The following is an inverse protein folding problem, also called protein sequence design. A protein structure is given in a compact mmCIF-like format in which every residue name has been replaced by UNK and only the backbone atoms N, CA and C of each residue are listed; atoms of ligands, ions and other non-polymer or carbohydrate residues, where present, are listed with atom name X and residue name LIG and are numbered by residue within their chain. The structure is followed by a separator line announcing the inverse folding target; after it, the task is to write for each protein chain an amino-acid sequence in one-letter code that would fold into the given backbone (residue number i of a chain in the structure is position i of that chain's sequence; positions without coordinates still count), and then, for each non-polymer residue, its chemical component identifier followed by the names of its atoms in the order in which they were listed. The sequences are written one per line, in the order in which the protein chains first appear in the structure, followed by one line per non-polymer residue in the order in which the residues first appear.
data_IF_205285879936
#
_entry.id   IF_205285879936
#
_cell.length_a   1.000
_cell.length_b   1.000
_cell.length_c   1.000
_cell.angle_alpha   90.00
_cell.angle_beta   90.00
_cell.angle_gamma   90.00
#
_symmetry.space_group_name_H-M   'P 1'
#
loop_
_entity.id
_entity.type
_entity.pdbx_description
1 polymer ?
#
# COMPACT_ATOMS: atom_id res chain seq x y z
N UNK A 1 22.66 -17.16 -36.26
CA UNK A 1 21.32 -17.18 -36.30
C UNK A 1 21.55 -17.15 -34.29
N UNK A 2 21.01 -15.70 -34.31
CA UNK A 2 20.87 -15.62 -32.68
C UNK A 2 19.24 -16.25 -32.02
N UNK A 3 19.33 -17.16 -31.47
CA UNK A 3 18.25 -18.00 -30.81
C UNK A 3 16.73 -16.97 -30.60
N UNK A 4 15.73 -16.59 -31.19
CA UNK A 4 14.84 -16.37 -30.84
C UNK A 4 14.20 -16.38 -29.36
N UNK A 5 14.41 -16.06 -28.59
CA UNK A 5 13.70 -16.53 -26.85
C UNK A 5 12.25 -15.93 -27.41
N UNK A 6 11.12 -16.84 -27.51
CA UNK A 6 9.84 -16.15 -27.50
C UNK A 6 9.64 -16.62 -26.05
N UNK A 7 9.47 -15.42 -25.66
CA UNK A 7 8.78 -15.20 -24.07
C UNK A 7 7.72 -15.80 -24.35
N UNK A 8 7.39 -16.96 -23.59
CA UNK A 8 5.93 -17.47 -23.31
C UNK A 8 5.47 -17.09 -22.39
N UNK A 9 4.35 -15.71 -22.17
CA UNK A 9 3.88 -15.18 -21.35
C UNK A 9 2.45 -16.20 -20.62
N UNK A 10 2.84 -16.27 -19.37
CA UNK A 10 1.70 -17.07 -19.17
C UNK A 10 0.78 -16.34 -17.13
N UNK A 11 -0.18 -16.31 -17.86
CA UNK A 11 -1.09 -15.38 -16.02
C UNK A 11 -1.87 -17.04 -15.79
N UNK A 12 -1.63 -17.21 -14.68
CA UNK A 12 -2.55 -18.13 -13.66
C UNK A 12 -3.65 -17.29 -13.57
N UNK A 13 -4.62 -18.01 -13.89
CA UNK A 13 -5.77 -17.52 -13.14
C UNK A 13 -6.95 -18.13 -12.44
N UNK A 14 -7.52 -17.90 -10.93
CA UNK A 14 -8.23 -18.81 -10.10
C UNK A 14 -9.25 -17.35 -9.57
N UNK A 15 -10.54 -18.39 -10.39
CA UNK A 15 -11.57 -17.65 -10.21
C UNK A 15 -12.83 -17.91 -8.87
N UNK A 16 -13.25 -17.55 -7.92
CA UNK A 16 -13.52 -18.05 -6.79
C UNK A 16 -15.03 -17.24 -6.42
N UNK A 17 -16.00 -17.88 -6.54
CA UNK A 17 -17.21 -17.00 -6.33
C UNK A 17 -18.14 -17.54 -4.79
N UNK A 18 -18.35 -16.49 -4.23
CA UNK A 18 -19.14 -17.47 -3.00
C UNK A 18 -18.51 -16.07 -1.53
N UNK A 19 -19.09 -14.69 -1.53
CA UNK A 19 -18.34 -14.29 -0.53
C UNK A 19 -20.06 -14.21 0.32
N UNK A 20 -20.63 -15.12 0.96
CA UNK A 20 -21.48 -14.94 1.60
C UNK A 20 -21.82 -15.12 3.34
N UNK A 21 -22.11 -13.99 4.02
CA UNK A 21 -21.70 -13.81 5.67
C UNK A 21 -20.31 -14.15 6.20
N UNK A 22 -19.91 -13.54 7.56
CA UNK A 22 -18.92 -13.71 8.25
C UNK A 22 -19.20 -14.98 8.53
N UNK A 23 -18.21 -15.59 8.49
CA UNK A 23 -17.77 -17.37 8.64
C UNK A 23 -16.44 -17.82 7.79
N UNK A 24 -15.60 -18.75 8.93
CA UNK A 24 -14.68 -19.62 8.14
C UNK A 24 -15.14 -20.69 7.34
N UNK A 25 -14.87 -21.06 6.08
CA UNK A 25 -14.83 -21.85 5.11
C UNK A 25 -13.24 -22.65 5.05
N UNK A 26 -13.70 -24.24 5.41
CA UNK A 26 -12.27 -25.04 5.14
C UNK A 26 -12.78 -25.64 3.62
N UNK A 27 -12.32 -24.55 3.02
CA UNK A 27 -12.24 -25.28 1.48
C UNK A 27 -11.72 -26.73 1.20
N UNK A 28 -11.67 -27.57 1.52
CA UNK A 28 -11.36 -29.02 1.48
C UNK A 28 -12.21 -29.19 -0.16
N UNK A 29 -13.19 -29.09 -0.75
CA UNK A 29 -13.54 -29.46 -1.49
C UNK A 29 -13.95 -28.70 -2.72
N UNK A 30 -13.57 -27.11 -2.50
CA UNK A 30 -13.72 -26.09 -3.74
C UNK A 30 -11.98 -26.16 -4.42
N UNK A 31 -11.35 -26.68 -4.43
CA UNK A 31 -10.31 -26.79 -5.15
C UNK A 31 -10.30 -26.49 -6.49
N UNK A 32 -9.92 -25.56 -7.13
CA UNK A 32 -9.62 -25.45 -8.49
C UNK A 32 -8.24 -24.91 -8.27
N UNK A 33 -7.40 -26.23 -8.77
CA UNK A 33 -6.22 -26.25 -8.94
C UNK A 33 -6.07 -25.75 -10.60
N UNK A 34 -5.35 -24.94 -10.89
CA UNK A 34 -5.01 -23.88 -11.52
C UNK A 34 -3.73 -24.59 -12.46
N UNK A 35 -3.76 -25.03 -13.03
CA UNK A 35 -2.06 -25.61 -13.51
C UNK A 35 -2.40 -24.58 -15.15
N UNK A 36 -1.02 -24.29 -15.30
CA UNK A 36 -0.40 -23.83 -16.22
C UNK A 36 0.35 -24.41 -16.86
N UNK A 37 0.36 -25.22 -17.92
CA UNK A 37 1.46 -26.28 -18.43
C UNK A 37 2.13 -25.11 -19.57
N UNK A 38 4.03 -25.48 -19.12
CA UNK A 38 4.47 -24.63 -19.60
C UNK A 38 5.52 -25.50 -21.18
N UNK A 39 5.23 -26.51 -21.70
CA UNK A 39 5.72 -27.43 -22.03
C UNK A 39 6.16 -28.60 -20.87
N UNK A 40 6.71 -29.54 -21.93
CA UNK A 40 6.00 -31.24 -20.73
C UNK A 40 6.98 -31.79 -19.52
N UNK A 41 7.61 -30.77 -18.81
CA UNK A 41 8.18 -30.51 -17.27
C UNK A 41 7.82 -29.33 -16.51
N UNK A 42 7.42 -28.28 -17.16
CA UNK A 42 7.25 -27.01 -16.54
C UNK A 42 6.33 -26.66 -15.96
N UNK A 43 5.71 -26.80 -14.50
CA UNK A 43 4.41 -26.44 -14.23
C UNK A 43 4.00 -25.62 -12.89
N UNK A 44 3.36 -24.64 -12.84
CA UNK A 44 3.21 -23.62 -12.04
C UNK A 44 1.98 -24.16 -11.53
N UNK A 45 1.56 -23.89 -10.09
CA UNK A 45 0.47 -24.18 -9.41
C UNK A 45 -0.19 -23.55 -8.50
N UNK A 46 -1.25 -23.21 -8.60
CA UNK A 46 -1.85 -22.62 -7.60
C UNK A 46 -3.13 -22.72 -6.57
N UNK A 47 -3.08 -22.92 -5.24
CA UNK A 47 -4.22 -23.49 -4.57
C UNK A 47 -4.49 -22.84 -3.32
N UNK A 48 -5.99 -22.38 -3.27
CA UNK A 48 -6.31 -22.03 -2.12
C UNK A 48 -6.95 -22.70 -1.34
N UNK A 49 -6.19 -22.98 0.27
CA UNK A 49 -6.56 -24.24 1.11
C UNK A 49 -7.42 -23.43 2.34
N UNK A 50 -7.63 -22.13 2.24
CA UNK A 50 -8.43 -21.24 3.07
C UNK A 50 -9.17 -20.14 3.03
N UNK A 51 -10.26 -19.93 3.12
CA UNK A 51 -11.15 -18.34 3.01
C UNK A 51 -11.65 -18.37 4.61
N UNK A 52 -11.91 -16.84 4.83
CA UNK A 52 -12.32 -16.55 5.94
C UNK A 52 -12.57 -14.79 5.88
N UNK A 53 -13.79 -14.62 6.21
CA UNK A 53 -14.29 -13.67 5.75
C UNK A 53 -14.92 -12.78 7.43
N UNK A 54 -14.18 -11.79 7.95
CA UNK A 54 -14.45 -11.49 9.03
C UNK A 54 -15.34 -9.89 9.09
N UNK A 55 -15.84 -9.73 8.08
CA UNK A 55 -16.98 -8.87 7.94
C UNK A 55 -15.92 -7.32 7.39
N UNK A 56 -14.64 -7.40 7.32
CA UNK A 56 -14.15 -6.58 6.87
C UNK A 56 -13.09 -6.90 5.89
N UNK A 57 -12.58 -7.63 5.80
CA UNK A 57 -11.40 -8.63 5.30
C UNK A 57 -11.87 -9.87 4.67
N UNK A 58 -11.19 -10.20 3.65
CA UNK A 58 -11.68 -11.84 3.13
C UNK A 58 -10.34 -12.15 3.35
N UNK A 59 -9.52 -13.21 3.98
CA UNK A 59 -8.21 -13.46 4.36
C UNK A 59 -8.24 -14.76 3.66
N UNK A 60 -7.35 -15.04 2.93
CA UNK A 60 -7.34 -16.09 1.73
C UNK A 60 -5.49 -16.48 2.39
N UNK A 61 -5.47 -18.14 3.11
CA UNK A 61 -4.73 -18.53 2.84
C UNK A 61 -4.35 -19.47 1.23
N UNK A 62 -3.44 -19.84 0.78
CA UNK A 62 -2.76 -20.27 -0.15
C UNK A 62 -1.74 -20.53 -0.57
N UNK A 63 -1.69 -21.88 -1.30
CA UNK A 63 -0.02 -22.51 -1.93
C UNK A 63 -0.38 -22.23 -3.25
N UNK A 64 1.61 -22.02 -3.43
CA UNK A 64 2.04 -21.64 -4.92
C UNK A 64 3.25 -22.88 -5.00
N UNK A 65 2.44 -23.94 -6.24
CA UNK A 65 3.99 -24.78 -6.42
C UNK A 65 4.54 -24.44 -7.17
N UNK A 66 5.77 -24.13 -7.73
CA UNK A 66 6.52 -24.20 -8.94
C UNK A 66 7.47 -25.51 -9.30
N UNK A 67 8.07 -26.31 -10.27
CA UNK A 67 8.54 -26.93 -10.99
C UNK A 67 9.49 -26.25 -11.86
N UNK A 68 9.98 -24.87 -11.55
CA UNK A 68 10.60 -23.80 -12.15
C UNK A 68 11.27 -23.11 -11.71
N UNK A 69 12.76 -23.03 -11.86
CA UNK A 69 13.00 -22.15 -10.63
C UNK A 69 12.96 -20.90 -10.72
N UNK A 70 11.87 -20.24 -9.93
CA UNK A 70 11.36 -18.94 -9.79
C UNK A 70 12.18 -18.41 -8.68
N UNK A 71 12.61 -17.31 -8.82
CA UNK A 71 13.30 -16.18 -7.39
C UNK A 71 12.17 -15.84 -6.97
N UNK A 72 11.78 -15.80 -5.68
CA UNK A 72 10.87 -15.76 -4.06
C UNK A 72 10.38 -13.72 -4.80
N UNK A 73 11.77 -12.82 -5.07
CA UNK A 73 11.69 -12.05 -5.45
C UNK A 73 11.01 -10.90 -6.40
N UNK A 74 10.83 -12.12 -7.73
CA UNK A 74 10.28 -11.66 -8.73
C UNK A 74 8.76 -12.45 -9.26
N UNK A 75 8.22 -12.75 -8.12
CA UNK A 75 6.65 -12.76 -7.97
C UNK A 75 6.08 -12.17 -7.32
N UNK A 76 4.82 -12.12 -8.12
CA UNK A 76 3.70 -10.62 -7.35
C UNK A 76 2.24 -11.82 -7.66
N UNK A 77 1.78 -11.68 -5.95
CA UNK A 77 0.43 -12.22 -5.96
C UNK A 77 -0.28 -11.05 -6.17
N UNK A 78 -1.24 -11.15 -7.49
CA UNK A 78 -2.39 -9.91 -7.53
C UNK A 78 -3.53 -10.71 -7.33
N UNK A 79 -4.47 -9.74 -6.18
CA UNK A 79 -5.43 -10.07 -6.09
C UNK A 79 -7.26 -9.08 -6.24
N UNK A 80 -8.09 -9.66 -7.08
CA UNK A 80 -8.59 -8.40 -7.45
C UNK A 80 -9.97 -8.68 -6.79
N UNK A 81 -10.99 -7.59 -6.23
CA UNK A 81 -12.40 -8.58 -6.14
C UNK A 81 -12.91 -7.33 -7.06
N UNK A 82 -14.23 -8.41 -7.44
CA UNK A 82 -14.85 -7.73 -8.23
C UNK A 82 -16.44 -8.25 -7.82
N UNK A 83 -17.56 -7.06 -8.22
CA UNK A 83 -18.90 -6.92 -8.28
C UNK A 83 -19.68 -6.88 -9.02
N UNK A 84 -20.69 -7.78 -9.60
CA UNK A 84 -21.85 -8.01 -10.35
C UNK A 84 -20.94 -8.20 -11.89
N UNK A 85 -19.92 -9.31 -11.32
CA UNK A 85 -18.48 -9.58 -12.59
C UNK A 85 -17.86 -8.27 -13.12
N UNK A 86 -17.81 -6.89 -12.45
CA UNK A 86 -16.61 -6.01 -12.89
C UNK A 86 -15.88 -6.30 -11.60
N UNK A 87 -14.28 -6.09 -11.58
CA UNK A 87 -13.42 -5.38 -11.08
C UNK A 87 -13.18 -4.37 -10.51
N UNK A 88 -13.28 -4.49 -9.35
CA UNK A 88 -13.63 -2.47 -8.19
C UNK A 88 -12.33 -2.26 -7.88
N UNK A 89 -11.58 -3.53 -7.14
CA UNK A 89 -10.23 -3.48 -6.72
C UNK A 89 -9.27 -4.46 -7.07
N UNK A 90 -8.02 -3.97 -7.03
CA UNK A 90 -7.05 -4.75 -6.71
C UNK A 90 -6.06 -4.62 -5.77
N UNK A 91 -5.01 -5.39 -5.41
CA UNK A 91 -3.69 -5.14 -4.69
C UNK A 91 -3.08 -6.00 -5.21
N UNK A 92 -1.33 -6.19 -4.81
CA UNK A 92 -0.42 -6.38 -5.31
C UNK A 92 0.33 -6.70 -4.29
N UNK A 93 0.72 -7.98 -3.81
CA UNK A 93 1.92 -8.36 -2.61
C UNK A 93 3.23 -9.03 -3.83
N UNK A 94 4.10 -8.80 -3.38
CA UNK A 94 5.53 -9.28 -3.35
C UNK A 94 5.60 -10.71 -2.80
N UNK A 95 5.93 -11.33 -3.46
CA UNK A 95 5.54 -13.17 -2.77
C UNK A 95 6.62 -13.28 -1.61
N UNK A 96 7.59 -12.37 -1.64
CA UNK A 96 8.54 -12.88 -0.40
C UNK A 96 7.91 -11.89 1.17
N UNK A 97 6.80 -11.21 0.87
CA UNK A 97 6.55 -10.36 2.26
C UNK A 97 5.34 -10.93 2.75
N UNK A 98 4.61 -12.22 1.75
CA UNK A 98 3.22 -13.06 2.17
C UNK A 98 3.39 -14.41 2.41
N UNK A 99 4.65 -14.60 2.02
CA UNK A 99 5.01 -16.38 2.16
C UNK A 99 5.28 -16.93 3.23
N UNK A 100 4.89 -17.77 4.02
CA UNK A 100 4.89 -18.44 5.27
C UNK A 100 7.10 -18.11 5.61
N UNK A 101 7.29 -17.47 6.57
CA UNK A 101 8.73 -17.65 6.91
C UNK A 101 8.91 -19.45 6.72
N UNK A 102 9.94 -19.41 6.16
CA UNK A 102 10.38 -21.18 6.19
C UNK A 102 11.47 -21.22 7.28
N UNK A 103 10.76 -21.95 8.44
CA UNK A 103 11.74 -22.86 9.48
C UNK A 103 12.96 -23.75 9.11
N UNK A 104 13.84 -23.43 8.53
CA UNK A 104 15.10 -24.02 7.66
C UNK A 104 16.10 -23.30 8.31
N UNK A 105 17.17 -24.37 8.75
CA UNK A 105 18.34 -24.18 9.32
C UNK A 105 19.22 -23.33 8.47
N UNK A 106 19.66 -22.26 8.75
CA UNK A 106 20.98 -21.04 8.22
C UNK A 106 21.82 -22.14 7.35
N UNK A 107 21.55 -22.67 6.10
CA UNK A 107 23.08 -22.56 5.54
C UNK A 107 22.94 -21.44 4.81
N UNK A 108 24.45 -20.77 5.12
CA UNK A 108 25.03 -19.41 4.85
C UNK A 108 25.25 -19.79 2.98
N UNK A 109 24.77 -18.75 2.44
CA UNK A 109 25.17 -18.69 1.42
C UNK A 109 24.31 -17.66 0.57
N UNK A 110 24.56 -16.73 0.08
CA UNK A 110 23.97 -15.36 -0.59
C UNK A 110 23.29 -16.10 -1.55
N UNK A 111 22.57 -16.53 -2.03
CA UNK A 111 21.84 -17.75 -2.58
C UNK A 111 20.44 -16.97 -2.44
N UNK A 112 19.80 -16.17 -4.29
CA UNK A 112 18.37 -15.57 -3.83
C UNK A 112 17.36 -16.86 -3.59
N UNK A 113 16.25 -16.63 -2.48
CA UNK A 113 15.92 -17.87 -2.19
C UNK A 113 14.66 -18.05 -3.17
N UNK A 114 14.85 -19.47 -3.99
CA UNK A 114 13.79 -19.83 -4.99
C UNK A 114 12.40 -20.07 -4.23
N UNK A 115 11.48 -20.14 -5.34
CA UNK A 115 10.29 -21.05 -4.41
C UNK A 115 10.24 -22.44 -4.83
N UNK A 116 10.33 -22.59 -3.63
CA UNK A 116 10.24 -24.37 -3.73
C UNK A 116 9.09 -25.40 -4.42
N UNK A 117 8.89 -26.74 -3.89
CA UNK A 117 7.78 -27.37 -5.18
C UNK A 117 6.52 -27.13 -4.58
N UNK A 118 6.52 -26.12 -2.94
CA UNK A 118 4.90 -25.98 -3.13
C UNK A 118 5.67 -24.83 -1.38
N UNK A 119 4.81 -23.51 -1.64
CA UNK A 119 4.67 -22.64 -0.61
C UNK A 119 3.82 -21.74 0.00
N UNK A 120 3.36 -21.92 1.08
CA UNK A 120 2.55 -21.41 1.40
C UNK A 120 2.21 -19.27 1.42
N UNK A 121 1.17 -18.96 1.22
CA UNK A 121 1.25 -17.46 1.29
C UNK A 121 -0.20 -17.51 1.91
N UNK A 122 -0.30 -15.96 2.72
CA UNK A 122 -1.13 -15.39 2.86
C UNK A 122 -1.58 -13.74 2.46
N UNK A 123 -2.67 -13.70 1.89
CA UNK A 123 -3.20 -12.46 1.34
C UNK A 123 -4.59 -12.29 1.62
N UNK A 124 -4.78 -10.72 1.72
CA UNK A 124 -6.57 -10.18 2.00
C UNK A 124 -6.64 -9.30 1.23
N UNK A 125 -8.21 -8.99 1.02
CA UNK A 125 -8.53 -7.56 0.58
C UNK A 125 -9.95 -7.05 1.24
N UNK A 126 -9.98 -5.99 1.03
CA UNK A 126 -11.61 -5.98 2.22
C UNK A 126 -12.36 -6.20 1.42
N UNK A 127 -13.53 -6.62 2.15
CA UNK A 127 -14.72 -7.47 1.89
C UNK A 127 -15.65 -6.80 1.44
N UNK A 128 -15.61 -5.41 2.21
CA UNK A 128 -17.45 -4.36 2.00
C UNK A 128 -18.39 -4.57 0.66
N UNK A 129 -17.77 -4.99 -0.41
CA UNK A 129 -18.33 -4.67 -1.52
C UNK A 129 -17.66 -5.06 -2.33
N UNK A 130 -17.42 -6.24 -2.39
CA UNK A 130 -16.80 -7.57 -3.56
C UNK A 130 -18.09 -8.42 -3.15
N UNK A 131 -18.64 -9.20 -4.34
CA UNK A 131 -19.21 -10.21 -4.23
C UNK A 131 -18.58 -11.73 -4.85
N UNK A 132 -17.24 -11.11 -5.18
CA UNK A 132 -16.58 -12.57 -6.00
C UNK A 132 -14.90 -12.08 -5.84
N UNK A 133 -14.07 -12.50 -6.17
CA UNK A 133 -12.63 -12.37 -6.17
C UNK A 133 -11.57 -13.66 -7.05
N UNK A 134 -10.72 -12.71 -7.52
CA UNK A 134 -9.59 -13.66 -8.36
C UNK A 134 -8.20 -13.38 -7.72
N UNK A 135 -7.43 -14.74 -7.35
CA UNK A 135 -5.92 -14.92 -7.88
C UNK A 135 -5.20 -14.97 -8.73
N UNK A 136 -3.99 -13.96 -9.14
CA UNK A 136 -3.24 -13.99 -10.20
C UNK A 136 -1.58 -14.44 -9.45
N UNK A 137 -1.12 -15.33 -10.25
CA UNK A 137 0.95 -15.32 -10.12
C UNK A 137 0.80 -13.87 -11.35
N UNK A 138 1.55 -13.33 -10.76
CA UNK A 138 2.33 -12.40 -12.06
C UNK A 138 4.20 -12.92 -11.96
N UNK A 139 4.64 -13.24 -12.85
CA UNK A 139 6.19 -13.28 -12.97
C UNK A 139 7.08 -12.86 -13.98
N UNK A 140 8.19 -13.22 -13.97
CA UNK A 140 9.05 -12.37 -15.24
C UNK A 140 8.47 -11.17 -15.95
N UNK A 141 8.34 -11.14 -17.35
CA UNK A 141 7.87 -9.66 -17.56
C UNK A 141 6.67 -9.06 -16.99
N UNK A 142 5.63 -9.70 -17.09
CA UNK A 142 4.32 -9.28 -16.43
C UNK A 142 4.88 -8.51 -15.14
N UNK A 143 5.60 -9.20 -14.08
CA UNK A 143 5.32 -8.50 -12.44
C UNK A 143 6.42 -7.21 -12.89
N UNK A 144 7.60 -6.86 -13.88
CA UNK A 144 8.34 -5.56 -13.82
C UNK A 144 7.56 -4.65 -13.60
N UNK A 145 6.41 -4.21 -13.85
CA UNK A 145 5.59 -3.05 -13.68
C UNK A 145 5.07 -2.55 -12.42
N UNK A 146 4.58 -3.85 -11.88
CA UNK A 146 4.09 -3.83 -10.83
C UNK A 146 5.48 -3.88 -9.57
N UNK A 147 6.18 -4.21 -9.51
CA UNK A 147 7.67 -4.70 -8.70
C UNK A 147 7.82 -3.32 -8.89
N UNK A 148 8.04 -2.69 -9.70
CA UNK A 148 8.57 -1.02 -9.76
C UNK A 148 7.98 -0.02 -9.32
N UNK A 149 6.33 -0.40 -9.59
CA UNK A 149 4.94 0.29 -9.07
C UNK A 149 5.63 0.56 -7.15
N UNK A 150 5.19 -1.16 -6.67
CA UNK A 150 5.40 -1.18 -5.47
C UNK A 150 6.84 -0.81 -5.25
N UNK A 151 7.73 -0.83 -5.53
CA UNK A 151 9.06 -0.12 -4.89
C UNK A 151 8.90 1.34 -4.69
N UNK A 152 8.43 1.89 -5.55
CA UNK A 152 8.06 3.15 -5.54
C UNK A 152 7.00 3.71 -4.73
N UNK A 153 5.66 3.07 -4.50
CA UNK A 153 5.26 3.11 -3.24
C UNK A 153 6.10 3.26 -1.71
N UNK A 154 6.86 1.96 -1.64
CA UNK A 154 7.43 1.82 -0.40
C UNK A 154 8.75 3.02 -0.34
N UNK A 155 9.53 3.18 -1.40
CA UNK A 155 10.50 3.56 -1.00
C UNK A 155 11.23 4.74 -0.38
N UNK A 156 9.75 6.09 0.32
CA UNK A 156 9.88 7.09 0.64
C UNK A 156 8.41 7.23 1.34
N UNK A 157 7.86 6.82 2.13
CA UNK A 157 6.29 7.04 2.72
C UNK A 157 6.83 7.89 4.30
N UNK A 158 6.20 8.86 4.48
CA UNK A 158 5.75 9.72 5.56
C UNK A 158 4.48 9.94 6.09
N UNK A 159 4.44 10.23 6.96
CA UNK A 159 3.50 9.94 8.11
C UNK A 159 3.28 11.43 8.79
N UNK A 160 2.32 11.60 9.03
CA UNK A 160 2.29 13.40 9.87
C UNK A 160 1.51 12.52 11.18
N UNK A 161 1.91 13.14 12.07
CA UNK A 161 1.51 12.47 13.87
C UNK A 161 1.71 13.75 15.01
N UNK A 162 1.05 13.63 15.70
CA UNK A 162 1.39 14.95 16.69
C UNK A 162 0.70 16.35 16.38
N UNK A 163 -0.02 16.08 15.64
CA UNK A 163 -0.41 17.56 14.95
C UNK A 163 -1.42 18.34 15.78
N UNK A 164 -0.68 19.69 16.19
CA UNK A 164 -1.29 20.66 17.19
C UNK A 164 -1.52 22.09 16.52
N UNK A 165 -2.48 22.27 16.36
CA UNK A 165 -2.76 23.81 16.17
C UNK A 165 -2.87 24.63 17.16
N UNK A 166 -2.44 26.10 17.49
CA UNK A 166 -2.44 27.20 18.23
C UNK A 166 -2.68 28.15 17.49
N UNK A 167 -3.75 29.12 18.09
CA UNK A 167 -3.86 30.48 17.75
C UNK A 167 -3.21 31.25 19.13
N UNK A 168 -2.68 32.59 18.71
CA UNK A 168 -1.86 33.35 19.13
C UNK A 168 -3.05 35.02 18.36
N UNK A 169 -2.95 35.94 19.64
CA UNK A 169 -3.39 37.72 18.49
C UNK A 169 -1.80 38.08 18.00
N UNK A 170 -2.26 38.21 16.69
CA UNK A 170 -1.05 39.07 16.23
C UNK A 170 -0.56 40.51 16.71
N UNK A 171 0.34 40.76 16.48
CA UNK A 171 1.39 41.39 16.97
C UNK A 171 0.66 43.18 16.28
N UNK A 172 -0.35 43.30 16.34
CA UNK A 172 -0.79 44.73 16.09
C UNK A 172 -1.42 45.49 17.45
N UNK A 173 -1.50 46.62 17.49
CA UNK A 173 -2.07 47.70 18.80
C UNK A 173 -3.37 47.16 18.98
N UNK A 174 -3.89 47.25 18.01
CA UNK A 174 -5.46 47.22 17.89
C UNK A 174 -6.26 45.78 18.23
N UNK A 175 -8.13 46.14 18.96
CA UNK A 175 -8.77 45.55 19.29
C UNK A 175 -9.09 44.28 18.31
N UNK A 176 -8.89 44.66 16.72
CA UNK A 176 -9.17 43.83 15.67
C UNK A 176 -8.19 42.92 15.10
N UNK A 177 -6.87 42.82 16.18
CA UNK A 177 -5.63 41.87 15.37
C UNK A 177 -6.08 40.63 14.66
N UNK A 178 -5.90 40.09 13.63
CA UNK A 178 -6.40 38.42 12.69
C UNK A 178 -5.00 37.94 14.10
N UNK A 179 -5.37 36.12 14.23
CA UNK A 179 -5.30 35.64 15.15
C UNK A 179 -4.22 35.06 13.65
N UNK A 180 -2.51 34.51 14.35
CA UNK A 180 -1.72 34.23 13.86
C UNK A 180 -1.57 33.02 14.43
N UNK A 181 -1.86 31.75 13.01
CA UNK A 181 -2.33 30.38 13.92
C UNK A 181 -0.28 29.57 13.34
N UNK A 182 -0.51 28.64 14.26
CA UNK A 182 0.94 27.61 14.74
C UNK A 182 0.46 26.39 14.26
N UNK A 183 1.01 25.99 14.04
CA UNK A 183 0.65 24.34 13.52
C UNK A 183 2.38 23.40 13.87
N UNK A 184 2.03 22.87 14.91
CA UNK A 184 3.51 21.94 14.63
C UNK A 184 3.14 20.32 14.45
N UNK A 185 3.90 19.71 14.15
CA UNK A 185 3.68 18.36 14.08
C UNK A 185 5.01 17.63 13.65
N UNK A 186 4.55 16.48 13.85
CA UNK A 186 5.91 15.33 13.39
C UNK A 186 5.59 14.35 12.51
N UNK A 187 6.72 14.83 11.18
CA UNK A 187 6.91 14.12 10.22
C UNK A 187 8.22 12.46 10.74
N UNK A 188 7.18 11.57 10.65
CA UNK A 188 7.76 10.39 10.87
C UNK A 188 7.99 9.55 9.84
N UNK A 189 8.76 9.12 9.07
CA UNK A 189 9.28 7.96 8.48
C UNK A 189 8.78 6.45 8.18
N UNK A 190 7.73 5.68 7.62
CA UNK A 190 7.87 4.69 7.95
C UNK A 190 7.69 3.74 6.47
N UNK A 191 8.77 4.72 5.66
CA UNK A 191 8.86 3.84 4.52
C UNK A 191 10.55 2.98 5.06
N UNK A 192 11.10 2.23 4.14
CA UNK A 192 12.03 1.21 4.08
C UNK A 192 13.38 1.96 3.88
N UNK A 193 13.17 3.36 3.29
CA UNK A 193 14.50 4.15 2.51
C UNK A 193 14.51 5.63 2.90
N UNK A 194 15.57 6.02 3.60
CA UNK A 194 15.91 7.71 4.40
C UNK A 194 15.09 8.53 3.37
N UNK A 195 14.39 9.36 4.13
CA UNK A 195 13.86 10.44 3.07
C UNK A 195 15.06 11.60 3.55
N UNK A 196 15.12 12.37 2.50
CA UNK A 196 15.71 13.43 2.32
C UNK A 196 15.23 15.33 2.24
N UNK A 197 14.00 14.64 1.60
CA UNK A 197 13.03 15.88 1.47
C UNK A 197 11.41 15.39 1.46
N UNK A 198 10.77 16.63 1.98
CA UNK A 198 9.34 16.54 2.19
C UNK A 198 8.66 17.60 1.92
N UNK A 199 7.44 17.76 0.99
CA UNK A 199 6.44 18.57 0.69
C UNK A 199 5.18 18.47 1.32
N UNK A 200 5.24 19.80 2.29
CA UNK A 200 4.23 19.51 3.04
C UNK A 200 2.88 20.53 2.61
N UNK A 201 1.55 20.32 2.45
CA UNK A 201 1.00 20.92 1.91
C UNK A 201 -0.48 21.24 3.05
N UNK A 202 -0.47 22.79 3.10
CA UNK A 202 -1.02 23.30 4.34
C UNK A 202 -2.39 24.21 3.84
N UNK A 203 -3.45 23.81 3.79
CA UNK A 203 -4.38 24.45 3.66
C UNK A 203 -6.30 24.97 4.99
N UNK A 204 -6.68 26.27 4.35
CA UNK A 204 -7.83 26.40 5.30
C UNK A 204 -9.02 25.89 5.13
N UNK A 205 -9.59 25.25 6.08
CA UNK A 205 -10.74 24.80 5.96
C UNK A 205 -11.58 24.79 6.64
N UNK A 206 -13.13 25.49 6.30
CA UNK A 206 -14.21 25.99 6.61
C UNK A 206 -14.96 24.45 7.48
N UNK A 207 -16.03 25.10 8.52
CA UNK A 207 -16.69 24.18 9.37
C UNK A 207 -17.75 22.72 8.69
N UNK A 208 -18.16 23.61 7.19
CA UNK A 208 -18.64 23.15 5.93
C UNK A 208 -17.70 22.55 5.33
N UNK A 209 -18.00 21.39 5.19
CA UNK A 209 -17.02 20.35 4.42
C UNK A 209 -16.85 20.50 3.00
N UNK A 210 -17.57 21.68 2.89
CA UNK A 210 -17.11 21.95 1.05
C UNK A 210 -16.17 23.43 0.99
N UNK A 211 -15.87 23.77 1.74
CA UNK A 211 -15.05 24.87 0.85
C UNK A 211 -13.62 24.66 1.70
N UNK A 212 -12.78 24.79 0.83
CA UNK A 212 -11.71 25.13 0.79
C UNK A 212 -10.93 26.96 1.00
N UNK A 213 -11.03 27.23 2.30
CA UNK A 213 -11.13 28.81 2.22
C UNK A 213 -9.41 29.37 1.10
N UNK A 214 -8.70 28.64 1.38
CA UNK A 214 -7.32 29.09 0.65
C UNK A 214 -6.49 28.06 -0.23
N UNK A 215 -6.20 28.57 -0.93
CA UNK A 215 -5.18 28.03 -1.72
C UNK A 215 -4.45 27.03 -1.02
N UNK A 216 -3.72 25.73 -0.97
CA UNK A 216 -2.95 25.17 -0.99
C UNK A 216 -1.15 25.33 -0.49
N UNK A 217 -0.53 26.25 0.63
CA UNK A 217 0.24 26.61 0.35
C UNK A 217 1.14 25.26 0.51
N UNK A 218 2.55 25.33 -0.37
CA UNK A 218 3.40 23.91 -0.34
C UNK A 218 4.58 24.79 0.14
N UNK A 219 5.20 23.90 1.19
CA UNK A 219 6.07 23.97 2.31
C UNK A 219 7.21 23.04 2.04
N UNK A 220 8.31 23.53 1.58
CA UNK A 220 9.30 22.36 1.80
C UNK A 220 9.83 22.45 3.14
N UNK A 221 10.15 20.88 3.34
CA UNK A 221 11.00 20.56 4.99
C UNK A 221 12.28 20.25 4.66
N UNK A 222 13.35 21.05 4.61
CA UNK A 222 14.49 20.98 4.05
C UNK A 222 15.43 21.84 5.14
N UNK A 223 16.80 20.93 5.76
CA UNK A 223 17.61 19.84 5.17
C UNK A 223 16.36 18.64 6.08
N UNK A 224 16.09 17.39 5.12
CA UNK A 224 15.56 16.14 5.97
C UNK A 224 16.67 15.40 5.89
N UNK A 225 17.23 14.19 7.09
CA UNK A 225 17.53 13.02 6.91
C UNK A 225 16.89 12.30 8.21
N UNK A 226 16.40 11.89 7.45
CA UNK A 226 14.51 11.13 8.31
C UNK A 226 15.26 9.68 7.74
N UNK A 227 15.89 8.94 8.27
CA UNK A 227 15.85 7.36 8.43
C UNK A 227 14.69 6.86 8.65
N UNK A 228 14.57 5.38 8.07
CA UNK A 228 12.96 4.64 8.45
C UNK A 228 13.11 4.36 10.29
N UNK A 229 11.98 4.61 10.47
CA UNK A 229 11.41 4.56 11.62
C UNK A 229 11.68 5.67 12.57
N UNK A 230 12.56 6.66 11.92
CA UNK A 230 12.69 7.48 12.70
C UNK A 230 11.63 9.63 12.28
N UNK A 231 11.48 10.01 14.03
CA UNK A 231 10.82 11.19 13.68
C UNK A 231 11.43 12.60 13.41
N UNK A 232 10.73 13.34 12.82
CA UNK A 232 11.25 15.20 13.44
C UNK A 232 10.14 15.70 13.53
N UNK A 233 10.26 16.77 14.44
CA UNK A 233 9.33 17.64 14.86
C UNK A 233 9.63 18.87 13.73
N UNK A 234 8.20 19.20 13.15
CA UNK A 234 8.23 20.52 12.31
C UNK A 234 7.22 21.52 12.56
N UNK A 235 7.60 22.64 12.50
CA UNK A 235 6.92 24.03 13.43
C UNK A 235 6.75 24.70 12.68
N UNK A 236 5.44 25.15 11.66
CA UNK A 236 5.05 25.92 10.50
C UNK A 236 4.32 27.26 10.96
N UNK A 237 4.65 28.26 10.50
CA UNK A 237 3.66 29.38 11.08
C UNK A 237 3.14 29.94 10.18
N UNK A 238 1.57 29.56 10.04
CA UNK A 238 0.63 30.83 9.51
C UNK A 238 0.63 31.94 9.18
N UNK A 239 1.14 33.23 8.75
CA UNK A 239 1.32 34.48 8.75
C UNK A 239 -0.07 35.33 8.36
N UNK A 240 -0.62 34.14 7.67
CA UNK A 240 -2.22 35.05 7.17
C UNK A 240 -2.95 34.93 7.72
N UNK A 241 -3.54 35.69 8.51
CA UNK A 241 -4.83 36.68 9.38
C UNK A 241 -5.85 35.88 9.13
N UNK A 242 -6.24 34.83 10.12
CA UNK A 242 -7.87 34.06 9.99
C UNK A 242 -8.44 34.98 9.96
N UNK A 243 -9.67 35.56 9.79
CA UNK A 243 -10.02 36.13 9.70
C UNK A 243 -11.11 36.24 11.00
N UNK A 244 -11.38 37.65 12.00
CA UNK A 244 -11.86 37.60 13.06
C UNK A 244 -13.08 37.17 13.55
N UNK A 245 -12.98 36.11 14.44
CA UNK A 245 -13.97 35.51 15.21
C UNK A 245 -15.48 36.02 14.86
N UNK A 246 -16.34 35.29 13.82
CA UNK A 246 -17.73 35.85 13.27
C UNK A 246 -17.92 35.33 12.14
N UNK A 247 -17.13 34.64 11.34
CA UNK A 247 -17.00 34.14 10.22
C UNK A 247 -16.68 32.42 10.53
N UNK A 248 -17.04 31.35 9.91
CA UNK A 248 -16.85 29.96 10.07
C UNK A 248 -15.61 29.77 10.80
N UNK A 249 -15.58 28.75 12.17
CA UNK A 249 -14.62 28.43 12.59
C UNK A 249 -14.10 28.06 11.58
N UNK A 250 -12.36 28.28 11.32
CA UNK A 250 -11.56 28.02 10.28
C UNK A 250 -10.47 26.90 11.10
N UNK A 251 -10.31 25.84 10.27
CA UNK A 251 -9.11 24.95 10.68
C UNK A 251 -8.40 24.86 9.56
N UNK A 252 -7.10 24.76 10.09
CA UNK A 252 -5.45 24.25 9.31
C UNK A 252 -5.79 22.43 8.80
N UNK A 253 -5.76 22.09 7.66
CA UNK A 253 -5.36 20.86 7.06
C UNK A 253 -4.14 20.93 6.95
N UNK A 254 -3.54 20.06 7.11
CA UNK A 254 -1.64 19.30 6.59
C UNK A 254 -2.30 17.98 5.91
N UNK A 255 -1.40 18.13 5.04
CA UNK A 255 -1.20 16.71 4.30
C UNK A 255 -0.06 16.90 3.42
N UNK A 256 1.16 15.70 3.59
CA UNK A 256 2.46 15.23 2.76
C UNK A 256 1.79 15.46 0.71
N UNK A 257 2.66 15.88 0.48
CA UNK A 257 1.98 16.27 -1.00
C UNK A 257 3.31 15.66 -2.03
N UNK A 258 4.72 15.35 -1.53
CA UNK A 258 5.94 14.66 -1.78
C UNK A 258 6.48 14.31 -0.80
N UNK A 259 7.76 13.32 -1.10
CA UNK A 259 8.03 12.90 -0.80
C UNK A 259 9.76 12.11 -1.59
N UNK A 260 10.95 12.48 -1.44
CA UNK A 260 12.04 12.28 -1.89
C UNK A 260 13.34 11.71 -1.12
#
# INVERSE_FOLDING_TARGET
MKPCAIALYFVVVLLLSGCFGAGSRDLNSAVEVVQADLGSDEQISLKVEREFNDGKLLHISASLGARVPLRRDSVIIKISGSRDGRIIREQYYPFSQVAAPKVSPVSGGSGQAQLGEREEFYVNIESSDITDYQIEVLWGAEAIPHLESLKRSRQASVRLRNVRVSSEPGLCGDKRCPNIMKVSAEILNVGASPVKRVLVGISLKGTSNADNLSEEARIEVAPLNLNPGRSQAIRLVLEEGVPAAGALAVMPQLRVIEVS
#
